data_IF_972432044275
#
_entry.id   IF_972432044275
#
_cell.length_a   1.000
_cell.length_b   1.000
_cell.length_c   1.000
_cell.angle_alpha   90.00
_cell.angle_beta   90.00
_cell.angle_gamma   90.00
#
_symmetry.space_group_name_H-M   'P 1'
#
loop_
_entity.id
_entity.type
_entity.pdbx_description
1 polymer ?
#
# COMPACT_ATOMS: atom_id res chain seq x y z
N UNK A 1 0.62 -20.02 -18.35
CA UNK A 1 1.09 -19.59 -18.59
C UNK A 1 0.91 -18.84 -19.18
N UNK A 2 1.28 -18.74 -19.42
CA UNK A 2 2.15 -17.94 -20.15
C UNK A 2 2.77 -17.61 -19.87
N UNK A 3 2.42 -18.20 -20.14
CA UNK A 3 3.32 -17.23 -19.35
C UNK A 3 4.06 -16.95 -20.04
N UNK A 4 4.16 -16.03 -19.70
CA UNK A 4 5.96 -15.63 -19.86
C UNK A 4 6.26 -16.32 -20.98
N UNK A 5 6.22 -15.38 -22.09
CA UNK A 5 7.58 -15.79 -23.19
C UNK A 5 9.15 -15.63 -22.58
N UNK A 6 9.09 -14.45 -21.89
CA UNK A 6 10.81 -14.34 -21.26
C UNK A 6 11.31 -15.34 -20.70
N UNK A 7 12.53 -15.18 -21.17
CA UNK A 7 13.07 -16.38 -20.59
C UNK A 7 13.71 -16.39 -19.17
N UNK A 8 14.79 -16.83 -18.68
CA UNK A 8 14.77 -17.43 -16.73
C UNK A 8 15.46 -15.76 -16.87
N UNK A 9 16.23 -15.75 -17.43
CA UNK A 9 17.16 -14.36 -17.03
C UNK A 9 16.26 -13.01 -17.39
N UNK A 10 15.53 -12.99 -18.34
CA UNK A 10 14.74 -11.58 -18.10
C UNK A 10 13.88 -11.78 -16.75
N UNK A 11 13.15 -12.77 -16.53
CA UNK A 11 12.37 -12.82 -15.27
C UNK A 11 13.09 -12.56 -13.80
N UNK A 12 14.12 -13.03 -14.53
CA UNK A 12 15.03 -12.73 -12.54
C UNK A 12 15.36 -11.21 -12.32
N UNK A 13 15.90 -10.51 -14.01
CA UNK A 13 16.18 -9.26 -13.69
C UNK A 13 14.70 -8.66 -13.60
N UNK A 14 13.72 -8.49 -13.78
CA UNK A 14 12.54 -8.19 -13.22
C UNK A 14 11.79 -8.60 -12.39
N UNK A 15 12.32 -9.14 -11.47
CA UNK A 15 11.40 -9.95 -10.19
C UNK A 15 12.26 -9.07 -9.25
N UNK A 16 11.39 -8.51 -8.17
CA UNK A 16 11.43 -8.06 -6.65
C UNK A 16 10.95 -8.87 -6.03
N UNK A 17 11.86 -9.07 -5.05
CA UNK A 17 12.06 -10.04 -4.16
C UNK A 17 11.55 -8.71 -2.59
N UNK A 18 10.83 -9.43 -1.82
CA UNK A 18 10.40 -8.33 -0.18
C UNK A 18 10.44 -9.60 0.58
N UNK A 19 11.41 -9.70 1.34
CA UNK A 19 11.97 -10.58 2.74
C UNK A 19 10.82 -10.06 3.72
N UNK A 20 10.44 -11.48 4.13
CA UNK A 20 9.06 -11.24 5.19
C UNK A 20 8.01 -12.30 5.11
N UNK A 21 6.86 -12.14 6.09
CA UNK A 21 6.23 -13.28 6.13
C UNK A 21 5.62 -13.12 4.78
N UNK A 22 5.13 -14.22 3.92
CA UNK A 22 4.12 -13.65 3.29
C UNK A 22 2.46 -13.36 3.18
N UNK A 23 2.21 -14.22 4.18
CA UNK A 23 0.82 -14.09 4.46
C UNK A 23 0.40 -12.56 4.70
N UNK A 24 1.38 -12.50 5.86
CA UNK A 24 0.90 -11.10 6.63
C UNK A 24 1.42 -9.42 5.88
N UNK A 25 2.49 -9.84 5.02
CA UNK A 25 2.77 -9.00 3.72
C UNK A 25 1.31 -9.02 2.92
N UNK A 26 0.84 -10.01 2.39
CA UNK A 26 -0.14 -10.01 1.53
C UNK A 26 -1.13 -8.95 2.29
N UNK A 27 -1.46 -9.74 3.24
CA UNK A 27 -2.89 -9.28 4.32
C UNK A 27 -2.25 -7.47 4.43
N UNK A 28 -1.62 -7.08 4.19
CA UNK A 28 -1.14 -5.44 4.52
C UNK A 28 -1.26 -4.94 3.32
N UNK A 29 -0.61 -5.59 2.35
CA UNK A 29 -1.06 -5.21 1.05
C UNK A 29 -2.35 -4.74 0.50
N UNK A 30 -3.27 -5.67 1.11
CA UNK A 30 -4.40 -5.81 0.34
C UNK A 30 -5.43 -4.79 0.95
N UNK A 31 -4.86 -4.34 2.52
CA UNK A 31 -5.28 -3.38 3.21
C UNK A 31 -5.43 -2.14 2.52
N UNK A 32 -4.18 -2.10 2.05
CA UNK A 32 -3.85 -0.59 1.46
C UNK A 32 -4.43 -0.39 0.57
N UNK A 33 -4.59 -1.80 -0.70
CA UNK A 33 -4.90 -1.41 -1.73
C UNK A 33 -6.69 -1.48 -1.97
N UNK A 34 -7.47 -2.25 -1.01
CA UNK A 34 -8.61 -1.93 -0.35
C UNK A 34 -9.19 -0.01 0.10
N UNK A 35 -8.40 0.30 0.59
CA UNK A 35 -8.99 1.24 1.39
C UNK A 35 -8.21 2.31 -0.21
N UNK A 36 -7.58 2.32 -0.59
CA UNK A 36 -6.96 2.69 -1.95
C UNK A 36 -8.19 2.71 -2.69
N UNK A 37 -9.16 2.15 -3.38
CA UNK A 37 -9.49 1.72 -4.07
C UNK A 37 -11.44 2.36 -3.54
N UNK A 38 -11.84 2.05 -2.03
CA UNK A 38 -12.46 2.76 -1.87
C UNK A 38 -12.60 4.41 -1.80
N UNK A 39 -11.34 4.81 -1.51
CA UNK A 39 -11.35 6.26 -1.67
C UNK A 39 -11.20 6.55 -3.29
N UNK A 40 -11.45 6.16 -4.26
CA UNK A 40 -10.67 6.61 -5.49
C UNK A 40 -12.48 6.98 -6.31
N UNK A 41 -11.81 8.13 -7.21
CA UNK A 41 -13.00 8.34 -7.46
C UNK A 41 -12.52 7.72 -9.11
N UNK A 42 -11.94 7.02 -9.26
CA UNK A 42 -12.09 6.55 -10.96
C UNK A 42 -12.51 5.02 -10.54
N UNK A 43 -13.40 5.13 -10.24
CA UNK A 43 -14.27 3.48 -10.44
C UNK A 43 -13.63 2.31 -9.71
N UNK A 44 -12.88 2.37 -8.62
CA UNK A 44 -12.03 1.74 -8.06
C UNK A 44 -10.85 1.56 -8.91
N UNK A 45 -10.56 2.49 -9.48
CA UNK A 45 -9.03 2.09 -10.58
C UNK A 45 -7.60 2.73 -9.39
N UNK A 46 -6.87 2.00 -9.13
CA UNK A 46 -5.51 2.33 -8.56
C UNK A 46 -4.42 1.89 -8.99
N UNK A 47 -3.16 2.87 -9.16
CA UNK A 47 -1.81 2.45 -9.49
C UNK A 47 -0.75 1.85 -8.99
N UNK A 48 -0.52 1.23 -9.12
CA UNK A 48 0.70 0.46 -8.17
C UNK A 48 2.43 0.44 -8.85
N UNK A 49 3.40 1.56 -8.63
CA UNK A 49 4.28 1.44 -8.93
C UNK A 49 5.53 0.80 -8.01
N UNK A 50 6.36 -0.23 -8.01
CA UNK A 50 7.31 -0.20 -7.47
C UNK A 50 9.01 -0.21 -7.71
N UNK A 51 9.82 0.52 -6.72
CA UNK A 51 11.08 0.94 -6.51
C UNK A 51 12.08 -0.45 -6.09
N UNK A 52 13.13 -0.09 -6.77
CA UNK A 52 14.02 -1.23 -5.54
C UNK A 52 15.53 -0.69 -6.34
N UNK A 53 16.23 -0.74 -4.87
CA UNK A 53 17.56 -0.37 -4.78
C UNK A 53 18.42 -0.95 -3.81
N UNK A 54 19.54 -0.73 -3.32
CA UNK A 54 20.36 -1.46 -2.80
C UNK A 54 19.73 -1.49 -1.11
N UNK A 55 19.29 -0.57 -0.96
CA UNK A 55 18.73 0.38 0.49
C UNK A 55 17.40 -0.25 0.55
N UNK A 56 16.68 -0.42 -0.21
CA UNK A 56 15.05 -0.94 0.21
C UNK A 56 13.89 -0.80 -1.16
N UNK A 57 12.78 -1.36 -0.83
CA UNK A 57 11.95 -1.60 -2.08
C UNK A 57 10.88 -0.97 -1.69
N UNK A 58 10.39 -0.18 -2.49
CA UNK A 58 9.69 0.84 -2.18
C UNK A 58 7.97 0.66 -3.07
N UNK A 59 7.15 0.65 -2.71
CA UNK A 59 5.78 0.02 -3.07
C UNK A 59 4.81 1.25 -2.88
N UNK A 60 4.01 2.28 -3.92
CA UNK A 60 3.54 3.15 -4.35
C UNK A 60 2.26 2.57 -4.53
N UNK A 61 1.04 3.21 -3.61
CA UNK A 61 0.14 2.89 -4.06
C UNK A 61 -0.87 4.02 -4.27
N UNK A 62 -1.28 4.34 -5.56
CA UNK A 62 -1.96 5.88 -5.73
C UNK A 62 -3.29 5.91 -6.25
N UNK A 63 -3.95 6.50 -5.95
CA UNK A 63 -5.57 6.75 -5.73
C UNK A 63 -5.88 8.14 -6.20
N UNK A 64 -6.66 8.30 -7.13
CA UNK A 64 -6.86 9.38 -7.53
C UNK A 64 -8.71 9.73 -6.86
N UNK A 65 -8.40 10.76 -5.40
CA UNK A 65 -10.15 10.91 -5.01
C UNK A 65 -9.77 12.18 -4.12
N UNK A 66 -10.53 12.37 -3.01
CA UNK A 66 -10.45 13.51 -2.20
C UNK A 66 -8.69 13.56 -1.63
N UNK A 67 -8.76 14.96 -1.27
CA UNK A 67 -7.27 14.82 -1.04
C UNK A 67 -7.45 14.75 0.77
N UNK A 68 -6.84 14.14 1.20
CA UNK A 68 -6.63 13.72 2.50
C UNK A 68 -6.02 15.12 3.60
N UNK A 69 -6.32 15.94 4.70
CA UNK A 69 -5.89 17.00 5.40
C UNK A 69 -4.44 16.71 5.77
N UNK A 70 -3.63 17.24 6.33
CA UNK A 70 -2.84 17.17 7.69
C UNK A 70 -2.97 16.24 8.61
N UNK A 71 -4.22 16.04 8.76
CA UNK A 71 -4.82 16.17 10.12
C UNK A 71 -5.32 14.21 9.98
N UNK A 72 -6.21 14.33 8.65
CA UNK A 72 -6.05 12.91 7.99
C UNK A 72 -5.51 12.04 8.12
N UNK A 73 -4.55 12.52 7.56
CA UNK A 73 -2.71 12.02 7.16
C UNK A 73 -2.17 11.41 8.55
N UNK A 74 -2.42 12.33 9.39
CA UNK A 74 -1.80 11.56 10.52
C UNK A 74 -2.86 10.47 11.15
N UNK A 75 -3.81 10.91 11.10
CA UNK A 75 -4.70 9.76 11.97
C UNK A 75 -4.99 8.89 10.94
N UNK A 76 -5.02 8.54 9.88
CA UNK A 76 -5.72 7.37 8.90
C UNK A 76 -4.55 6.19 9.34
N UNK A 77 -3.76 5.96 10.05
CA UNK A 77 -3.04 4.91 10.68
C UNK A 77 -3.44 4.49 12.00
N UNK A 78 -4.48 5.20 12.50
CA UNK A 78 -5.14 4.93 13.99
C UNK A 78 -5.69 4.02 14.36
N UNK A 79 -5.97 3.21 15.54
CA UNK A 79 -6.77 2.36 15.51
C UNK A 79 -8.12 2.66 15.34
N UNK A 80 -9.56 2.37 14.85
CA UNK A 80 -10.56 3.04 15.39
C UNK A 80 -10.65 4.13 14.58
N UNK A 81 -10.07 4.79 13.73
CA UNK A 81 -9.98 6.00 13.15
C UNK A 81 -10.90 5.42 11.59
N UNK A 82 -12.10 6.11 11.41
CA UNK A 82 -12.56 5.71 9.74
C UNK A 82 -13.35 6.88 9.69
N UNK A 83 -13.86 6.96 8.63
CA UNK A 83 -14.79 8.46 8.59
C UNK A 83 -16.12 7.67 8.58
N UNK A 84 -17.31 8.81 9.24
CA UNK A 84 -18.44 8.34 9.32
C UNK A 84 -19.49 7.23 8.66
N UNK A 85 -19.13 7.51 7.32
CA UNK A 85 -19.57 6.92 6.67
C UNK A 85 -19.17 5.54 5.83
N UNK A 86 -18.00 5.43 6.40
CA UNK A 86 -18.14 4.06 6.07
C UNK A 86 -17.88 2.80 7.78
N UNK A 87 -18.91 2.42 7.19
CA UNK A 87 -19.64 1.41 8.39
C UNK A 87 -19.11 -0.24 7.96
N UNK A 88 -18.34 -0.37 7.23
CA UNK A 88 -17.90 -1.86 6.88
C UNK A 88 -17.31 -2.21 7.82
N UNK A 89 -17.10 -3.52 7.40
CA UNK A 89 -16.33 -4.73 8.80
C UNK A 89 -14.78 -4.08 9.02
N UNK A 90 -14.38 -3.57 8.51
CA UNK A 90 -13.07 -2.67 8.30
C UNK A 90 -12.72 -1.86 9.42
N UNK A 91 -13.99 -1.54 10.39
CA UNK A 91 -13.96 -0.85 11.83
C UNK A 91 -12.82 -0.24 11.93
N UNK A 92 -12.16 0.59 11.05
CA UNK A 92 -10.60 1.19 11.34
C UNK A 92 -9.70 0.73 11.35
N UNK A 93 -9.16 -0.33 11.47
CA UNK A 93 -8.40 -1.52 12.05
C UNK A 93 -7.54 -1.81 10.31
N UNK A 94 -7.65 -1.58 9.36
CA UNK A 94 -6.75 -2.53 7.98
C UNK A 94 -6.09 -1.43 7.85
N UNK A 95 -5.69 -0.03 8.23
CA UNK A 95 -4.51 0.60 7.73
C UNK A 95 -3.33 0.55 8.59
N UNK A 96 -4.20 0.65 10.17
CA UNK A 96 -3.20 0.29 11.76
C UNK A 96 -2.62 -1.15 11.50
N UNK A 97 -3.54 -2.35 11.05
CA UNK A 97 -3.04 -3.55 11.43
C UNK A 97 -1.73 -3.73 9.87
N UNK A 98 -2.24 -2.86 8.90
CA UNK A 98 -0.75 -2.58 7.72
C UNK A 98 0.05 -2.44 8.18
N UNK A 99 -0.05 -1.39 8.94
CA UNK A 99 1.41 -0.50 9.15
C UNK A 99 1.78 -1.37 10.41
N UNK A 100 1.52 -2.07 11.37
CA UNK A 100 2.07 -2.75 12.27
C UNK A 100 2.39 -3.89 11.67
N UNK A 101 1.70 -4.44 10.36
CA UNK A 101 2.74 -6.09 10.21
C UNK A 101 4.19 -5.10 9.02
N UNK A 102 4.20 -4.10 8.73
CA UNK A 102 5.33 -3.86 8.09
C UNK A 102 6.29 -3.28 9.16
N UNK A 103 6.09 -2.40 9.86
CA UNK A 103 6.87 -2.41 10.96
C UNK A 103 8.01 -3.17 11.81
N UNK A 104 7.18 -3.94 12.02
CA UNK A 104 7.59 -5.05 12.63
C UNK A 104 9.03 -5.64 11.80
N UNK A 105 8.28 -5.93 10.82
CA UNK A 105 9.70 -6.16 9.49
C UNK A 105 10.28 -5.11 9.05
N UNK A 106 10.50 -4.40 9.86
CA UNK A 106 11.68 -3.09 9.91
C UNK A 106 11.29 -2.22 8.77
N UNK A 107 9.74 -2.66 8.32
CA UNK A 107 9.85 -1.18 7.15
C UNK A 107 8.99 -0.28 7.68
N UNK A 108 8.44 0.54 6.73
CA UNK A 108 7.66 1.88 7.00
C UNK A 108 6.37 1.98 6.42
N UNK A 109 5.82 2.71 6.78
CA UNK A 109 4.20 2.99 5.37
C UNK A 109 3.99 4.48 5.66
N UNK A 110 4.02 5.23 4.79
CA UNK A 110 3.25 6.71 5.01
C UNK A 110 2.31 7.21 3.79
N UNK A 111 2.20 8.11 4.04
CA UNK A 111 0.60 8.86 3.40
C UNK A 111 1.14 9.97 2.65
N UNK A 112 0.80 10.49 1.36
CA UNK A 112 1.42 11.73 0.73
C UNK A 112 -0.12 11.99 -0.01
N UNK A 113 -0.63 13.23 0.36
CA UNK A 113 -1.89 13.24 -0.98
C UNK A 113 -1.93 15.10 -1.10
N UNK A 114 -2.30 14.98 -2.13
CA UNK A 114 -2.13 16.35 -3.38
C UNK A 114 -3.78 16.77 -3.27
N UNK A 115 -4.00 17.49 -4.10
CA UNK A 115 -5.26 18.10 -5.04
C UNK A 115 -5.63 16.81 -6.20
N UNK A 116 -4.31 16.01 -6.43
CA UNK A 116 -4.63 15.45 -7.90
C UNK A 116 -4.51 13.95 -7.09
N UNK A 117 -4.18 13.30 -5.74
CA UNK A 117 -3.77 11.68 -6.10
C UNK A 117 -3.57 12.10 -4.34
N UNK A 118 -3.33 10.89 -4.05
CA UNK A 118 -2.85 10.05 -2.35
C UNK A 118 -2.20 8.93 -2.49
N UNK A 119 -1.14 8.95 -2.16
CA UNK A 119 -0.07 7.92 -1.95
C UNK A 119 0.44 7.34 -1.28
N UNK A 120 -0.02 5.97 -1.34
CA UNK A 120 0.56 5.29 -0.06
C UNK A 120 2.09 4.39 -0.30
N UNK A 121 2.84 5.01 0.19
CA UNK A 121 3.91 4.28 0.17
C UNK A 121 4.60 3.25 1.14
N UNK A 122 5.10 2.16 1.11
CA UNK A 122 5.85 1.00 1.73
C UNK A 122 6.93 1.05 1.45
N UNK A 123 7.78 1.20 2.26
CA UNK A 123 8.98 0.54 2.24
C UNK A 123 9.93 -0.68 2.82
N UNK A 124 9.97 -1.61 2.45
CA UNK A 124 10.49 -2.39 2.92
C UNK A 124 12.32 -2.30 2.98
N UNK A 125 13.00 -2.44 4.06
CA UNK A 125 14.09 -2.22 3.93
C UNK A 125 15.35 -3.44 4.34
N UNK A 126 16.40 -3.32 3.36
CA UNK A 126 17.03 -4.37 2.93
C UNK A 126 18.10 -5.14 3.77
#
# INVERSE_FOLDING_TARGET
KNIDNRNEDELNKSDIYIKGDYNWNREALQNIIKNAIEHSNDKGTVKINITDNDVYTAVYITNRGEKLSDKQQKQIFERYYSEAKYEDNSMGIGLPLAKAVIEKQGGYISVESDDAETVFIVKYIK
#
